data_IF_863524584241
#
_entry.id   IF_863524584241
#
_cell.length_a   1.000
_cell.length_b   1.000
_cell.length_c   1.000
_cell.angle_alpha   90.00
_cell.angle_beta   90.00
_cell.angle_gamma   90.00
#
_symmetry.space_group_name_H-M   'P 1'
#
loop_
_entity.id
_entity.type
_entity.pdbx_description
1 polymer ?
#
# COMPACT_ATOMS: atom_id res chain seq x y z
N UNK A 11 -18.82 35.10 14.40
CA UNK A 11 -18.17 34.64 15.63
C UNK A 11 -17.53 33.25 15.52
N UNK A 12 -17.48 32.69 14.30
CA UNK A 12 -16.96 31.35 13.99
C UNK A 12 -15.47 31.20 14.29
N UNK A 13 -15.06 30.08 14.88
CA UNK A 13 -13.68 29.58 14.86
C UNK A 13 -13.67 28.18 14.27
N UNK A 14 -12.96 27.93 13.17
CA UNK A 14 -12.81 26.57 12.61
C UNK A 14 -11.33 26.18 12.57
N UNK A 15 -10.95 25.13 13.29
CA UNK A 15 -9.59 24.59 13.33
C UNK A 15 -9.53 23.18 12.77
N UNK A 16 -8.54 22.87 11.93
CA UNK A 16 -8.22 21.50 11.49
C UNK A 16 -9.42 20.74 10.90
N UNK A 17 -10.30 21.42 10.18
CA UNK A 17 -11.63 20.91 9.78
C UNK A 17 -11.83 20.94 8.27
N UNK A 18 -12.73 20.11 7.75
CA UNK A 18 -13.16 20.10 6.36
C UNK A 18 -14.62 20.50 6.24
N UNK A 19 -14.97 21.44 5.38
CA UNK A 19 -16.37 21.79 5.10
C UNK A 19 -16.64 21.85 3.60
N UNK A 20 -17.74 21.24 3.16
CA UNK A 20 -18.06 21.24 1.73
C UNK A 20 -19.13 22.27 1.35
N UNK A 21 -20.20 22.42 2.12
CA UNK A 21 -21.36 23.26 1.74
C UNK A 21 -22.44 22.45 1.04
N UNK A 22 -22.93 22.83 -0.15
CA UNK A 22 -23.97 22.08 -0.87
C UNK A 22 -23.49 21.47 -2.18
N UNK A 23 -23.92 20.24 -2.50
CA UNK A 23 -23.67 19.57 -3.77
C UNK A 23 -24.98 19.45 -4.54
N UNK A 24 -25.01 19.89 -5.79
CA UNK A 24 -26.12 19.65 -6.72
C UNK A 24 -25.62 18.92 -7.98
N UNK A 25 -26.13 17.72 -8.25
CA UNK A 25 -25.97 17.05 -9.54
C UNK A 25 -27.29 17.06 -10.32
N UNK A 26 -27.27 17.49 -11.58
CA UNK A 26 -28.44 17.51 -12.48
C UNK A 26 -28.17 16.87 -13.85
N UNK A 27 -27.71 15.60 -13.93
CA UNK A 27 -27.36 14.92 -15.18
C UNK A 27 -28.55 14.47 -16.05
N UNK A 28 -29.79 14.82 -15.70
CA UNK A 28 -30.97 14.52 -16.51
C UNK A 28 -30.88 15.05 -17.94
N UNK A 29 -31.29 14.25 -18.93
CA UNK A 29 -31.30 14.62 -20.35
C UNK A 29 -30.01 14.35 -21.13
N UNK A 30 -28.99 13.72 -20.53
CA UNK A 30 -27.84 13.17 -21.28
C UNK A 30 -28.21 11.90 -22.06
N UNK A 31 -27.53 11.61 -23.16
CA UNK A 31 -27.79 10.45 -24.02
C UNK A 31 -26.51 9.68 -24.36
N UNK A 32 -26.50 8.36 -24.16
CA UNK A 32 -25.36 7.49 -24.53
C UNK A 32 -25.85 6.26 -25.29
N UNK A 33 -25.22 5.90 -26.40
CA UNK A 33 -25.59 4.71 -27.18
C UNK A 33 -24.36 3.90 -27.61
N UNK A 34 -24.41 2.58 -27.42
CA UNK A 34 -23.40 1.65 -27.95
C UNK A 34 -24.09 0.58 -28.81
N UNK A 35 -23.73 0.49 -30.09
CA UNK A 35 -24.21 -0.55 -31.01
C UNK A 35 -23.03 -1.43 -31.44
N UNK A 36 -23.19 -2.74 -31.27
CA UNK A 36 -22.26 -3.76 -31.75
C UNK A 36 -23.00 -4.97 -32.32
N UNK A 37 -22.34 -5.90 -33.02
CA UNK A 37 -22.87 -7.26 -33.16
C UNK A 37 -22.46 -8.11 -31.94
N UNK A 38 -21.27 -7.89 -31.38
CA UNK A 38 -20.80 -8.56 -30.15
C UNK A 38 -20.06 -7.60 -29.20
N UNK A 39 -20.31 -7.68 -27.90
CA UNK A 39 -19.37 -7.18 -26.88
C UNK A 39 -18.67 -8.39 -26.28
N UNK A 40 -17.35 -8.43 -26.33
CA UNK A 40 -16.54 -9.56 -25.91
C UNK A 40 -15.47 -9.05 -24.93
N UNK A 41 -15.79 -9.08 -23.63
CA UNK A 41 -14.94 -8.55 -22.57
C UNK A 41 -14.33 -9.71 -21.79
N UNK A 42 -13.01 -9.76 -21.73
CA UNK A 42 -12.27 -10.91 -21.18
C UNK A 42 -11.09 -10.46 -20.32
N UNK A 43 -10.83 -11.14 -19.20
CA UNK A 43 -9.62 -10.96 -18.38
C UNK A 43 -9.46 -9.54 -17.82
N UNK A 44 -10.17 -9.29 -16.70
CA UNK A 44 -10.02 -8.11 -15.84
C UNK A 44 -10.35 -6.77 -16.53
N UNK A 45 -11.37 -6.75 -17.37
CA UNK A 45 -11.93 -5.53 -17.99
C UNK A 45 -12.78 -4.74 -16.99
N UNK A 46 -12.65 -3.43 -16.96
CA UNK A 46 -13.61 -2.51 -16.34
C UNK A 46 -14.27 -1.64 -17.41
N UNK A 47 -15.60 -1.63 -17.48
CA UNK A 47 -16.35 -0.86 -18.47
C UNK A 47 -17.47 -0.04 -17.84
N UNK A 48 -17.53 1.24 -18.20
CA UNK A 48 -18.38 2.26 -17.58
C UNK A 48 -19.11 2.99 -18.72
N UNK A 49 -20.35 2.61 -19.00
CA UNK A 49 -21.14 3.12 -20.14
C UNK A 49 -22.28 3.98 -19.62
N UNK A 50 -22.22 5.29 -19.81
CA UNK A 50 -23.22 6.25 -19.30
C UNK A 50 -23.43 6.27 -17.78
N UNK A 51 -22.57 5.58 -17.03
CA UNK A 51 -22.62 5.45 -15.58
C UNK A 51 -21.95 6.61 -14.85
N UNK A 52 -22.34 6.87 -13.61
CA UNK A 52 -21.70 7.83 -12.73
C UNK A 52 -21.10 7.09 -11.53
N UNK A 53 -19.82 7.28 -11.23
CA UNK A 53 -19.34 6.91 -9.90
C UNK A 53 -18.56 8.01 -9.19
N UNK A 54 -18.92 8.20 -7.93
CA UNK A 54 -18.72 9.45 -7.21
C UNK A 54 -18.24 9.16 -5.79
N UNK A 55 -17.15 9.82 -5.38
CA UNK A 55 -16.59 9.74 -4.03
C UNK A 55 -16.48 11.14 -3.47
N UNK A 56 -17.13 11.41 -2.33
CA UNK A 56 -16.89 12.65 -1.59
C UNK A 56 -16.30 12.30 -0.24
N UNK A 57 -15.12 12.79 0.06
CA UNK A 57 -14.45 12.53 1.33
C UNK A 57 -14.18 13.87 2.03
N UNK A 58 -14.76 14.05 3.21
CA UNK A 58 -14.64 15.28 3.99
C UNK A 58 -14.20 14.92 5.41
N UNK A 59 -12.95 14.48 5.62
CA UNK A 59 -12.49 14.09 6.94
C UNK A 59 -12.12 15.29 7.81
N UNK A 60 -12.41 15.20 9.10
CA UNK A 60 -11.75 16.06 10.08
C UNK A 60 -10.24 15.79 10.15
N UNK A 61 -9.47 16.84 10.41
CA UNK A 61 -8.02 16.80 10.54
C UNK A 61 -7.54 16.51 11.95
N UNK A 62 -6.33 16.98 12.26
CA UNK A 62 -5.72 16.79 13.58
C UNK A 62 -5.44 15.34 13.94
N UNK A 63 -5.35 14.44 12.95
CA UNK A 63 -5.05 13.02 13.14
C UNK A 63 -3.54 12.80 13.37
N UNK A 64 -3.18 11.74 14.10
CA UNK A 64 -1.80 11.38 14.41
C UNK A 64 -1.49 9.92 14.06
N UNK A 65 -0.39 9.69 13.34
CA UNK A 65 0.33 8.41 13.30
C UNK A 65 1.61 8.58 14.09
N UNK A 66 1.87 7.75 15.08
CA UNK A 66 3.15 7.66 15.78
C UNK A 66 3.69 6.24 15.62
N UNK A 67 4.90 6.11 15.10
CA UNK A 67 5.53 4.82 14.76
C UNK A 67 6.98 4.81 15.26
N UNK A 68 7.25 4.07 16.33
CA UNK A 68 8.54 4.06 17.02
C UNK A 68 9.18 2.69 17.00
N UNK A 69 10.44 2.61 16.57
CA UNK A 69 11.29 1.42 16.68
C UNK A 69 12.47 1.71 17.62
N UNK A 70 12.68 0.91 18.67
CA UNK A 70 13.87 0.98 19.53
C UNK A 70 14.55 -0.37 19.67
N UNK A 71 15.84 -0.46 19.33
CA UNK A 71 16.65 -1.66 19.51
C UNK A 71 17.90 -1.32 20.31
N UNK A 72 18.15 -2.05 21.40
CA UNK A 72 19.48 -2.02 22.04
C UNK A 72 20.10 -3.41 21.90
N UNK A 73 21.21 -3.51 21.19
CA UNK A 73 21.95 -4.75 21.00
C UNK A 73 23.27 -4.64 21.73
N UNK A 74 23.58 -5.52 22.68
CA UNK A 74 24.91 -5.56 23.27
C UNK A 74 25.46 -6.96 23.50
N UNK A 75 26.71 -7.15 23.11
CA UNK A 75 27.49 -8.33 23.48
C UNK A 75 28.52 -7.94 24.55
N UNK A 76 28.61 -8.70 25.64
CA UNK A 76 29.79 -8.69 26.50
C UNK A 76 30.53 -10.04 26.41
N UNK A 77 31.82 -10.02 26.08
CA UNK A 77 32.71 -11.18 26.16
C UNK A 77 34.04 -10.79 26.81
N UNK A 78 34.82 -11.75 27.33
CA UNK A 78 36.25 -11.51 27.64
C UNK A 78 37.11 -11.83 26.42
N UNK A 79 36.90 -13.03 25.86
CA UNK A 79 37.54 -13.52 24.64
C UNK A 79 36.48 -14.16 23.73
N UNK A 80 36.47 -13.81 22.45
CA UNK A 80 35.47 -14.32 21.48
C UNK A 80 36.15 -15.04 20.31
N UNK A 81 35.63 -16.21 19.95
CA UNK A 81 36.10 -17.07 18.85
C UNK A 81 37.61 -17.38 18.88
N UNK A 82 38.15 -17.60 20.08
CA UNK A 82 39.52 -18.09 20.31
C UNK A 82 39.76 -19.43 19.58
N UNK A 83 40.66 -19.43 18.58
CA UNK A 83 40.89 -20.55 17.64
C UNK A 83 39.63 -21.10 16.94
N UNK A 84 38.52 -20.36 16.94
CA UNK A 84 37.25 -20.78 16.34
C UNK A 84 36.94 -20.12 15.00
N UNK A 85 35.77 -20.43 14.44
CA UNK A 85 35.20 -19.74 13.29
C UNK A 85 33.82 -19.18 13.63
N UNK A 86 33.64 -17.86 13.51
CA UNK A 86 32.36 -17.21 13.73
C UNK A 86 31.85 -16.59 12.43
N UNK A 87 30.68 -17.01 11.96
CA UNK A 87 30.08 -16.53 10.72
C UNK A 87 28.71 -15.94 10.99
N UNK A 88 28.51 -14.67 10.64
CA UNK A 88 27.18 -14.03 10.68
C UNK A 88 26.76 -13.73 9.25
N UNK A 89 25.75 -14.42 8.74
CA UNK A 89 25.41 -14.45 7.32
C UNK A 89 23.97 -13.98 7.08
N UNK A 90 23.77 -12.93 6.28
CA UNK A 90 22.46 -12.34 5.92
C UNK A 90 21.57 -12.05 7.14
N UNK A 91 22.19 -11.60 8.23
CA UNK A 91 21.60 -11.54 9.56
C UNK A 91 21.69 -10.16 10.22
N UNK A 92 21.18 -9.10 9.58
CA UNK A 92 21.33 -7.72 10.04
C UNK A 92 20.71 -7.40 11.40
N UNK A 93 21.11 -6.27 11.99
CA UNK A 93 20.50 -5.68 13.19
C UNK A 93 19.79 -4.40 12.76
N UNK A 94 18.46 -4.34 12.83
CA UNK A 94 17.72 -3.40 11.97
C UNK A 94 17.10 -2.17 12.67
N UNK A 95 16.22 -2.32 13.65
CA UNK A 95 15.46 -1.20 14.21
C UNK A 95 14.59 -0.46 13.19
N UNK A 96 13.72 -1.21 12.52
CA UNK A 96 12.89 -0.80 11.40
C UNK A 96 12.35 -2.05 10.72
N UNK A 97 11.60 -1.91 9.64
CA UNK A 97 11.11 -3.09 8.91
C UNK A 97 12.13 -3.61 7.88
N UNK A 98 12.11 -4.92 7.60
CA UNK A 98 12.93 -5.51 6.54
C UNK A 98 12.10 -5.76 5.28
N UNK A 99 12.58 -5.25 4.15
CA UNK A 99 11.89 -5.19 2.86
C UNK A 99 10.36 -5.00 2.92
N UNK A 100 9.87 -3.93 3.58
CA UNK A 100 8.45 -3.63 3.60
C UNK A 100 7.94 -3.11 2.25
N UNK A 101 6.72 -3.47 1.85
CA UNK A 101 5.97 -2.83 0.76
C UNK A 101 4.77 -2.08 1.33
N UNK A 102 4.65 -0.79 1.04
CA UNK A 102 3.45 0.02 1.33
C UNK A 102 2.86 0.58 0.05
N UNK A 103 1.60 0.28 -0.25
CA UNK A 103 0.80 0.99 -1.24
C UNK A 103 -0.34 1.70 -0.52
N UNK A 104 -0.30 3.03 -0.50
CA UNK A 104 -1.30 3.91 0.10
C UNK A 104 -2.04 4.69 -0.98
N UNK A 105 -3.37 4.67 -0.93
CA UNK A 105 -4.29 5.49 -1.70
C UNK A 105 -5.44 5.94 -0.78
N UNK A 106 -6.24 6.92 -1.18
CA UNK A 106 -7.43 7.32 -0.41
C UNK A 106 -8.70 7.00 -1.18
N UNK A 107 -8.86 7.52 -2.38
CA UNK A 107 -10.06 7.34 -3.19
C UNK A 107 -9.73 6.76 -4.56
N UNK A 108 -10.45 5.72 -4.98
CA UNK A 108 -10.24 5.10 -6.28
C UNK A 108 -11.55 4.82 -7.03
N UNK A 109 -11.67 5.21 -8.29
CA UNK A 109 -12.79 4.79 -9.17
C UNK A 109 -12.35 3.80 -10.26
N UNK A 110 -11.12 3.30 -10.16
CA UNK A 110 -10.45 2.49 -11.16
C UNK A 110 -9.89 1.17 -10.62
N UNK A 111 -8.57 1.04 -10.52
CA UNK A 111 -7.90 -0.19 -10.05
C UNK A 111 -6.70 0.10 -9.15
N UNK A 112 -6.56 -0.67 -8.07
CA UNK A 112 -5.37 -0.74 -7.22
C UNK A 112 -4.90 -2.18 -7.11
N UNK A 113 -3.61 -2.45 -7.30
CA UNK A 113 -3.13 -3.81 -7.54
C UNK A 113 -1.67 -3.97 -7.06
N UNK A 114 -1.44 -4.63 -5.92
CA UNK A 114 -0.10 -4.99 -5.44
C UNK A 114 0.20 -6.45 -5.80
N UNK A 115 1.26 -6.72 -6.57
CA UNK A 115 1.59 -8.05 -7.10
C UNK A 115 3.00 -8.47 -6.69
N UNK A 116 3.16 -9.73 -6.29
CA UNK A 116 4.46 -10.38 -6.10
C UNK A 116 4.45 -11.75 -6.77
N UNK A 117 5.09 -11.87 -7.93
CA UNK A 117 5.08 -13.06 -8.79
C UNK A 117 6.47 -13.47 -9.30
N UNK A 118 7.44 -13.81 -8.42
CA UNK A 118 8.73 -14.33 -8.87
C UNK A 118 8.58 -15.59 -9.73
N UNK A 119 9.36 -15.69 -10.80
CA UNK A 119 9.54 -16.91 -11.57
C UNK A 119 10.94 -17.46 -11.26
N UNK A 120 11.01 -18.53 -10.47
CA UNK A 120 12.18 -18.87 -9.66
C UNK A 120 12.45 -20.38 -9.69
N UNK A 121 13.20 -20.86 -10.69
CA UNK A 121 13.23 -22.29 -11.00
C UNK A 121 13.90 -23.16 -9.92
N UNK A 122 14.82 -22.62 -9.12
CA UNK A 122 15.47 -23.34 -8.00
C UNK A 122 15.87 -22.39 -6.86
N UNK A 123 16.01 -22.93 -5.66
CA UNK A 123 16.69 -22.34 -4.49
C UNK A 123 17.45 -23.47 -3.76
N UNK A 124 18.50 -23.12 -3.03
CA UNK A 124 19.22 -24.05 -2.16
C UNK A 124 19.96 -23.31 -1.05
N UNK A 125 19.71 -23.66 0.20
CA UNK A 125 20.49 -23.22 1.35
C UNK A 125 21.27 -24.40 1.95
N UNK A 126 22.59 -24.28 2.09
CA UNK A 126 23.42 -25.27 2.77
C UNK A 126 24.23 -24.64 3.91
N UNK A 127 24.17 -25.23 5.11
CA UNK A 127 25.04 -24.88 6.24
C UNK A 127 25.73 -26.13 6.78
N UNK A 128 27.03 -26.26 6.54
CA UNK A 128 27.80 -27.50 6.71
C UNK A 128 29.01 -27.33 7.62
N UNK A 129 28.80 -27.00 8.90
CA UNK A 129 29.87 -26.96 9.90
C UNK A 129 30.60 -28.31 10.02
N UNK B 11 -21.38 32.02 17.95
CA UNK B 11 -20.24 31.64 18.78
C UNK B 11 -19.73 30.22 18.51
N UNK B 12 -19.94 29.72 17.29
CA UNK B 12 -19.53 28.39 16.83
C UNK B 12 -18.03 28.16 16.94
N UNK B 13 -17.61 27.05 17.54
CA UNK B 13 -16.24 26.52 17.45
C UNK B 13 -16.29 25.11 16.89
N UNK B 14 -15.58 24.84 15.79
CA UNK B 14 -15.44 23.48 15.24
C UNK B 14 -13.97 23.08 15.16
N UNK B 15 -13.57 22.03 15.87
CA UNK B 15 -12.20 21.51 15.83
C UNK B 15 -12.19 20.08 15.33
N UNK B 16 -11.31 19.77 14.37
CA UNK B 16 -11.04 18.39 13.90
C UNK B 16 -12.29 17.68 13.38
N UNK B 17 -13.17 18.38 12.66
CA UNK B 17 -14.48 17.89 12.21
C UNK B 17 -14.61 17.91 10.68
N UNK B 18 -15.46 17.04 10.15
CA UNK B 18 -15.93 17.10 8.78
C UNK B 18 -17.40 17.53 8.74
N UNK B 19 -17.77 18.45 7.86
CA UNK B 19 -19.17 18.77 7.62
C UNK B 19 -19.48 18.88 6.14
N UNK B 20 -20.55 18.24 5.72
CA UNK B 20 -21.14 18.36 4.39
C UNK B 20 -22.57 18.85 4.60
N UNK B 21 -22.93 19.98 4.00
CA UNK B 21 -24.21 20.64 4.24
C UNK B 21 -25.41 19.87 3.71
N UNK B 22 -25.66 19.93 2.40
CA UNK B 22 -26.75 19.19 1.74
C UNK B 22 -26.29 18.59 0.41
N UNK B 23 -26.80 17.41 0.09
CA UNK B 23 -26.56 16.73 -1.18
C UNK B 23 -27.87 16.63 -1.94
N UNK B 24 -27.90 17.06 -3.20
CA UNK B 24 -29.03 16.94 -4.11
C UNK B 24 -28.61 16.21 -5.38
N UNK B 25 -29.44 15.28 -5.87
CA UNK B 25 -29.19 14.54 -7.10
C UNK B 25 -30.50 14.41 -7.91
N UNK B 26 -30.48 14.81 -9.20
CA UNK B 26 -31.64 14.81 -10.12
C UNK B 26 -31.29 14.29 -11.53
N UNK B 27 -31.29 12.96 -11.73
CA UNK B 27 -30.95 12.29 -12.99
C UNK B 27 -32.14 12.01 -13.93
N UNK B 28 -33.36 12.43 -13.59
CA UNK B 28 -34.55 12.15 -14.40
C UNK B 28 -34.42 12.59 -15.87
N UNK B 29 -34.88 11.75 -16.79
CA UNK B 29 -34.81 11.98 -18.24
C UNK B 29 -33.47 11.58 -18.89
N UNK B 30 -32.50 11.02 -18.14
CA UNK B 30 -31.24 10.52 -18.69
C UNK B 30 -31.47 9.23 -19.48
N UNK B 31 -30.76 9.01 -20.59
CA UNK B 31 -30.94 7.82 -21.44
C UNK B 31 -29.64 7.10 -21.82
N UNK B 32 -29.58 5.79 -21.63
CA UNK B 32 -28.43 4.94 -22.00
C UNK B 32 -28.95 3.72 -22.74
N UNK B 33 -28.35 3.35 -23.87
CA UNK B 33 -28.77 2.19 -24.63
C UNK B 33 -27.58 1.35 -25.16
N UNK B 34 -27.62 0.03 -24.95
CA UNK B 34 -26.60 -0.89 -25.46
C UNK B 34 -27.29 -1.95 -26.30
N UNK B 35 -26.97 -2.02 -27.59
CA UNK B 35 -27.56 -2.98 -28.53
C UNK B 35 -26.48 -3.90 -29.08
N UNK B 36 -26.65 -5.21 -28.89
CA UNK B 36 -25.73 -6.23 -29.38
C UNK B 36 -26.47 -7.53 -29.68
N UNK B 37 -25.89 -8.44 -30.48
CA UNK B 37 -26.50 -9.76 -30.70
C UNK B 37 -26.11 -10.66 -29.52
N UNK B 38 -24.90 -10.45 -28.97
CA UNK B 38 -24.37 -11.16 -27.79
C UNK B 38 -23.52 -10.27 -26.88
N UNK B 39 -23.70 -10.40 -25.56
CA UNK B 39 -22.85 -9.81 -24.54
C UNK B 39 -22.09 -11.01 -23.95
N UNK B 40 -20.78 -11.03 -24.05
CA UNK B 40 -19.96 -12.15 -23.59
C UNK B 40 -18.87 -11.62 -22.65
N UNK B 41 -19.17 -11.57 -21.35
CA UNK B 41 -18.27 -11.08 -20.31
C UNK B 41 -17.71 -12.28 -19.55
N UNK B 42 -16.38 -12.43 -19.50
CA UNK B 42 -15.69 -13.56 -18.89
C UNK B 42 -14.42 -13.19 -18.14
N UNK B 43 -14.15 -13.88 -17.03
CA UNK B 43 -12.95 -13.72 -16.19
C UNK B 43 -12.72 -12.33 -15.56
N UNK B 44 -13.40 -12.09 -14.44
CA UNK B 44 -13.28 -10.91 -13.57
C UNK B 44 -13.64 -9.56 -14.20
N UNK B 45 -14.65 -9.53 -15.05
CA UNK B 45 -15.16 -8.32 -15.72
C UNK B 45 -16.08 -7.50 -14.80
N UNK B 46 -15.90 -6.19 -14.75
CA UNK B 46 -16.82 -5.24 -14.12
C UNK B 46 -17.49 -4.40 -15.20
N UNK B 47 -18.82 -4.35 -15.22
CA UNK B 47 -19.58 -3.51 -16.15
C UNK B 47 -20.63 -2.68 -15.43
N UNK B 48 -20.68 -1.38 -15.73
CA UNK B 48 -21.69 -0.44 -15.26
C UNK B 48 -22.38 0.17 -16.48
N UNK B 49 -23.69 0.00 -16.61
CA UNK B 49 -24.46 0.52 -17.74
C UNK B 49 -25.59 1.39 -17.18
N UNK B 50 -25.50 2.70 -17.37
CA UNK B 50 -26.52 3.65 -16.89
C UNK B 50 -26.77 3.63 -15.39
N UNK B 51 -25.77 3.29 -14.59
CA UNK B 51 -25.89 3.06 -13.14
C UNK B 51 -25.03 3.99 -12.30
N UNK B 52 -25.47 4.23 -11.07
CA UNK B 52 -24.86 5.14 -10.11
C UNK B 52 -24.17 4.34 -8.98
N UNK B 53 -22.92 4.67 -8.69
CA UNK B 53 -22.15 4.05 -7.60
C UNK B 53 -21.52 5.17 -6.75
N UNK B 54 -22.03 5.39 -5.55
CA UNK B 54 -21.81 6.61 -4.78
C UNK B 54 -21.29 6.31 -3.36
N UNK B 55 -20.19 6.96 -2.96
CA UNK B 55 -19.60 6.86 -1.63
C UNK B 55 -19.46 8.26 -1.03
N UNK B 56 -20.09 8.52 0.10
CA UNK B 56 -19.86 9.75 0.88
C UNK B 56 -19.27 9.38 2.23
N UNK B 57 -18.10 9.91 2.55
CA UNK B 57 -17.40 9.65 3.80
C UNK B 57 -17.11 10.96 4.52
N UNK B 58 -17.66 11.14 5.71
CA UNK B 58 -17.52 12.37 6.50
C UNK B 58 -17.11 12.00 7.92
N UNK B 59 -15.88 11.49 8.14
CA UNK B 59 -15.45 11.08 9.46
C UNK B 59 -15.02 12.26 10.33
N UNK B 60 -15.22 12.14 11.63
CA UNK B 60 -14.54 12.98 12.61
C UNK B 60 -13.03 12.75 12.61
N UNK B 61 -12.26 13.80 12.88
CA UNK B 61 -10.81 13.77 12.99
C UNK B 61 -10.33 13.47 14.39
N UNK B 62 -9.12 13.89 14.72
CA UNK B 62 -8.53 13.67 16.03
C UNK B 62 -8.23 12.20 16.35
N UNK B 63 -8.16 11.34 15.33
CA UNK B 63 -7.87 9.92 15.50
C UNK B 63 -6.37 9.69 15.73
N UNK B 64 -6.02 8.68 16.52
CA UNK B 64 -4.62 8.35 16.85
C UNK B 64 -4.29 6.90 16.57
N UNK B 65 -3.22 6.66 15.80
CA UNK B 65 -2.62 5.35 15.55
C UNK B 65 -1.26 5.39 16.23
N UNK B 66 -1.02 4.53 17.21
CA UNK B 66 0.26 4.43 17.91
C UNK B 66 0.80 3.02 17.73
N UNK B 67 1.99 2.91 17.18
CA UNK B 67 2.67 1.65 16.92
C UNK B 67 4.08 1.71 17.51
N UNK B 68 4.47 0.71 18.28
CA UNK B 68 5.76 0.73 18.99
C UNK B 68 6.40 -0.64 19.09
N UNK B 69 7.61 -0.75 18.58
CA UNK B 69 8.45 -1.93 18.64
C UNK B 69 9.63 -1.62 19.55
N UNK B 70 9.86 -2.45 20.56
CA UNK B 70 11.04 -2.39 21.44
C UNK B 70 11.70 -3.75 21.47
N UNK B 71 13.00 -3.83 21.25
CA UNK B 71 13.76 -5.06 21.45
C UNK B 71 15.02 -4.76 22.28
N UNK B 72 15.26 -5.47 23.37
CA UNK B 72 16.57 -5.44 24.03
C UNK B 72 17.22 -6.82 23.90
N UNK B 73 18.31 -6.91 23.15
CA UNK B 73 19.04 -8.13 22.92
C UNK B 73 20.38 -8.03 23.64
N UNK B 74 20.68 -8.94 24.55
CA UNK B 74 22.01 -9.00 25.16
C UNK B 74 22.53 -10.40 25.35
N UNK B 75 23.79 -10.60 24.98
CA UNK B 75 24.59 -11.73 25.38
C UNK B 75 25.60 -11.32 26.46
N UNK B 76 25.68 -12.08 27.55
CA UNK B 76 26.90 -12.13 28.36
C UNK B 76 27.56 -13.49 28.14
N UNK B 77 28.87 -13.53 27.93
CA UNK B 77 29.62 -14.78 27.82
C UNK B 77 31.01 -14.62 28.45
N UNK B 78 31.60 -15.74 28.88
CA UNK B 78 32.95 -15.74 29.50
C UNK B 78 33.98 -15.86 28.37
N UNK B 79 33.89 -16.96 27.63
CA UNK B 79 34.50 -17.20 26.34
C UNK B 79 33.43 -17.80 25.41
N UNK B 80 33.45 -17.50 24.12
CA UNK B 80 32.43 -17.96 23.17
C UNK B 80 33.07 -18.63 21.96
N UNK B 81 32.54 -19.79 21.60
CA UNK B 81 32.97 -20.66 20.50
C UNK B 81 34.48 -20.99 20.52
N UNK B 82 35.02 -21.21 21.72
CA UNK B 82 36.41 -21.66 21.95
C UNK B 82 36.69 -22.94 21.16
N UNK B 83 37.61 -22.89 20.19
CA UNK B 83 37.96 -24.01 19.28
C UNK B 83 36.75 -24.62 18.53
N UNK B 84 35.65 -23.88 18.37
CA UNK B 84 34.43 -24.35 17.71
C UNK B 84 33.96 -23.44 16.57
N UNK B 85 32.87 -23.85 15.91
CA UNK B 85 32.26 -23.10 14.82
C UNK B 85 30.87 -22.59 15.22
N UNK B 86 30.66 -21.29 15.19
CA UNK B 86 29.36 -20.66 15.42
C UNK B 86 28.85 -19.99 14.15
N UNK B 87 27.67 -20.39 13.68
CA UNK B 87 27.05 -19.88 12.46
C UNK B 87 25.70 -19.27 12.81
N UNK B 88 25.52 -17.99 12.50
CA UNK B 88 24.21 -17.33 12.57
C UNK B 88 23.78 -17.01 11.16
N UNK B 89 22.73 -17.67 10.70
CA UNK B 89 22.35 -17.70 9.28
C UNK B 89 20.92 -17.24 9.07
N UNK B 90 20.70 -16.20 8.27
CA UNK B 90 19.37 -15.63 7.94
C UNK B 90 18.49 -15.39 9.18
N UNK B 91 19.12 -14.95 10.27
CA UNK B 91 18.54 -14.88 11.61
C UNK B 91 18.69 -13.50 12.26
N UNK B 92 18.21 -12.43 11.60
CA UNK B 92 18.39 -11.04 12.03
C UNK B 92 17.75 -10.69 13.37
N UNK B 93 18.17 -9.58 13.98
CA UNK B 93 17.55 -8.96 15.17
C UNK B 93 16.83 -7.74 14.59
N UNK B 94 15.50 -7.70 14.67
CA UNK B 94 14.76 -6.77 13.79
C UNK B 94 14.17 -5.57 14.53
N UNK B 95 13.30 -5.76 15.53
CA UNK B 95 12.59 -4.64 16.18
C UNK B 95 11.74 -3.80 15.20
N UNK B 96 10.83 -4.47 14.53
CA UNK B 96 10.00 -4.01 13.43
C UNK B 96 9.38 -5.21 12.75
N UNK B 97 8.63 -5.01 11.68
CA UNK B 97 8.06 -6.13 10.94
C UNK B 97 9.04 -6.72 9.92
N UNK B 98 8.94 -8.02 9.65
CA UNK B 98 9.78 -8.73 8.67
C UNK B 98 8.99 -8.98 7.39
N UNK B 99 9.49 -8.47 6.27
CA UNK B 99 8.87 -8.48 4.93
C UNK B 99 7.34 -8.23 4.91
N UNK B 100 6.82 -7.18 5.58
CA UNK B 100 5.40 -6.87 5.59
C UNK B 100 4.92 -6.30 4.24
N UNK B 101 3.67 -6.62 3.88
CA UNK B 101 2.91 -5.93 2.84
C UNK B 101 1.76 -5.16 3.47
N UNK B 102 1.65 -3.87 3.20
CA UNK B 102 0.49 -3.04 3.53
C UNK B 102 -0.13 -2.46 2.27
N UNK B 103 -1.41 -2.71 2.06
CA UNK B 103 -2.22 -2.08 1.03
C UNK B 103 -3.35 -1.31 1.72
N UNK B 104 -3.41 0.01 1.53
CA UNK B 104 -4.42 0.88 2.14
C UNK B 104 -5.15 1.69 1.09
N UNK B 105 -6.47 1.73 1.19
CA UNK B 105 -7.38 2.61 0.47
C UNK B 105 -8.57 2.91 1.40
N UNK B 106 -9.23 4.06 1.22
CA UNK B 106 -10.39 4.42 2.04
C UNK B 106 -11.69 4.11 1.31
N UNK B 107 -11.82 4.59 0.07
CA UNK B 107 -13.02 4.43 -0.76
C UNK B 107 -12.66 3.87 -2.12
N UNK B 108 -13.37 2.84 -2.56
CA UNK B 108 -13.21 2.30 -3.91
C UNK B 108 -14.56 1.97 -4.55
N UNK B 109 -14.79 2.46 -5.76
CA UNK B 109 -15.89 1.99 -6.63
C UNK B 109 -15.40 0.99 -7.69
N UNK B 110 -14.11 0.65 -7.67
CA UNK B 110 -13.42 -0.13 -8.69
C UNK B 110 -12.98 -1.51 -8.21
N UNK B 111 -11.70 -1.82 -8.30
CA UNK B 111 -11.11 -3.08 -7.84
C UNK B 111 -9.87 -2.85 -6.98
N UNK B 112 -9.71 -3.65 -5.91
CA UNK B 112 -8.50 -3.70 -5.09
C UNK B 112 -7.98 -5.14 -5.07
N UNK B 113 -6.69 -5.34 -5.34
CA UNK B 113 -6.00 -6.62 -5.32
C UNK B 113 -4.68 -6.56 -4.56
N UNK B 114 -4.45 -7.52 -3.68
CA UNK B 114 -3.12 -7.93 -3.25
C UNK B 114 -2.91 -9.38 -3.69
N UNK B 115 -1.84 -9.68 -4.43
CA UNK B 115 -1.59 -10.99 -5.03
C UNK B 115 -0.20 -11.51 -4.69
N UNK B 116 -0.12 -12.75 -4.22
CA UNK B 116 1.08 -13.58 -4.23
C UNK B 116 0.91 -14.71 -5.25
N UNK B 117 1.81 -14.81 -6.23
CA UNK B 117 1.85 -15.93 -7.21
C UNK B 117 3.28 -16.37 -7.57
N UNK B 118 4.14 -16.76 -6.61
CA UNK B 118 5.45 -17.33 -6.96
C UNK B 118 5.30 -18.59 -7.81
N UNK B 119 6.12 -18.73 -8.84
CA UNK B 119 6.29 -19.97 -9.59
C UNK B 119 7.67 -20.54 -9.27
N UNK B 120 7.71 -21.73 -8.67
CA UNK B 120 8.83 -22.17 -7.83
C UNK B 120 8.95 -23.71 -7.86
N UNK B 121 9.75 -24.23 -8.79
CA UNK B 121 9.77 -25.66 -9.09
C UNK B 121 10.39 -26.55 -8.01
N UNK B 122 11.38 -26.04 -7.25
CA UNK B 122 12.06 -26.78 -6.17
C UNK B 122 12.54 -25.86 -5.04
N UNK B 123 12.70 -26.45 -3.86
CA UNK B 123 13.27 -25.87 -2.64
C UNK B 123 14.18 -26.89 -1.96
N UNK B 124 15.27 -26.47 -1.34
CA UNK B 124 16.02 -27.30 -0.40
C UNK B 124 16.61 -26.43 0.72
N UNK B 125 16.45 -26.85 1.97
CA UNK B 125 17.22 -26.35 3.11
C UNK B 125 18.00 -27.54 3.70
N UNK B 126 19.32 -27.45 3.85
CA UNK B 126 20.10 -28.47 4.57
C UNK B 126 21.01 -27.84 5.62
N UNK B 127 20.92 -28.35 6.85
CA UNK B 127 21.86 -28.05 7.93
C UNK B 127 22.52 -29.34 8.39
N UNK B 128 23.84 -29.43 8.33
CA UNK B 128 24.59 -30.67 8.53
C UNK B 128 25.85 -30.44 9.35
N UNK B 129 25.69 -30.26 10.66
CA UNK B 129 26.82 -30.19 11.60
C UNK B 129 27.61 -31.51 11.65
N UNK C 11 -15.38 38.59 13.69
CA UNK C 11 -14.50 37.78 14.53
C UNK C 11 -14.22 36.37 13.98
N UNK C 12 -14.57 36.13 12.71
CA UNK C 12 -14.43 34.83 12.02
C UNK C 12 -12.96 34.44 11.81
N UNK C 13 -12.56 33.27 12.30
CA UNK C 13 -11.18 32.73 12.19
C UNK C 13 -11.19 31.31 11.62
N UNK C 14 -10.46 31.07 10.55
CA UNK C 14 -10.27 29.71 9.98
C UNK C 14 -8.78 29.34 9.95
N UNK C 15 -8.40 28.22 10.56
CA UNK C 15 -7.01 27.78 10.64
C UNK C 15 -6.87 26.30 10.26
N UNK C 16 -5.86 25.97 9.45
CA UNK C 16 -5.50 24.60 9.01
C UNK C 16 -6.69 23.81 8.43
N UNK C 17 -7.58 24.47 7.69
CA UNK C 17 -8.89 23.94 7.29
C UNK C 17 -9.11 23.99 5.78
N UNK C 18 -9.92 23.08 5.26
CA UNK C 18 -10.38 23.07 3.87
C UNK C 18 -11.85 23.47 3.77
N UNK C 19 -12.20 24.40 2.89
CA UNK C 19 -13.58 24.75 2.59
C UNK C 19 -13.81 24.79 1.08
N UNK C 20 -14.87 24.15 0.60
CA UNK C 20 -15.16 24.12 -0.84
C UNK C 20 -16.10 25.25 -1.27
N UNK C 21 -17.34 25.27 -0.81
CA UNK C 21 -18.32 26.29 -1.21
C UNK C 21 -19.65 25.69 -1.62
N UNK C 22 -19.93 25.61 -2.91
CA UNK C 22 -21.03 24.84 -3.49
C UNK C 22 -20.57 24.20 -4.79
N UNK C 23 -21.05 22.99 -5.08
CA UNK C 23 -20.79 22.30 -6.35
C UNK C 23 -22.10 22.25 -7.12
N UNK C 24 -22.11 22.75 -8.36
CA UNK C 24 -23.22 22.57 -9.30
C UNK C 24 -22.71 21.85 -10.55
N UNK C 25 -23.36 20.76 -10.95
CA UNK C 25 -23.00 19.99 -12.16
C UNK C 25 -24.21 19.82 -13.11
N UNK C 26 -24.09 20.23 -14.38
CA UNK C 26 -25.19 20.21 -15.37
C UNK C 26 -24.77 19.71 -16.78
N UNK C 27 -24.61 18.40 -17.00
CA UNK C 27 -24.19 17.80 -18.27
C UNK C 27 -25.38 17.44 -19.21
N UNK C 28 -26.61 17.84 -18.86
CA UNK C 28 -27.81 17.58 -19.66
C UNK C 28 -27.68 18.04 -21.11
N UNK C 29 -28.19 17.23 -22.04
CA UNK C 29 -28.10 17.47 -23.49
C UNK C 29 -26.79 16.97 -24.12
N UNK C 30 -25.90 16.35 -23.35
CA UNK C 30 -24.66 15.76 -23.86
C UNK C 30 -24.98 14.47 -24.64
N UNK C 31 -24.29 14.19 -25.74
CA UNK C 31 -24.53 13.00 -26.56
C UNK C 31 -23.24 12.25 -26.91
N UNK C 32 -23.21 10.92 -26.70
CA UNK C 32 -22.07 10.05 -27.03
C UNK C 32 -22.56 8.81 -27.75
N UNK C 33 -21.95 8.43 -28.87
CA UNK C 33 -22.33 7.25 -29.64
C UNK C 33 -21.13 6.42 -30.09
N UNK C 34 -21.17 5.10 -29.89
CA UNK C 34 -20.12 4.16 -30.33
C UNK C 34 -20.76 3.10 -31.23
N UNK C 35 -20.32 3.04 -32.49
CA UNK C 35 -20.80 2.11 -33.52
C UNK C 35 -19.64 1.23 -33.99
N UNK C 36 -19.77 -0.09 -33.85
CA UNK C 36 -18.77 -1.06 -34.29
C UNK C 36 -19.42 -2.39 -34.67
N UNK C 37 -18.71 -3.29 -35.35
CA UNK C 37 -19.24 -4.65 -35.58
C UNK C 37 -18.90 -5.52 -34.35
N UNK C 38 -17.74 -5.29 -33.71
CA UNK C 38 -17.29 -6.00 -32.51
C UNK C 38 -16.50 -5.11 -31.56
N UNK C 39 -16.76 -5.18 -30.25
CA UNK C 39 -15.91 -4.56 -29.22
C UNK C 39 -15.22 -5.75 -28.57
N UNK C 40 -13.89 -5.81 -28.63
CA UNK C 40 -13.09 -6.91 -28.11
C UNK C 40 -12.06 -6.37 -27.12
N UNK C 41 -12.41 -6.36 -25.83
CA UNK C 41 -11.55 -5.86 -24.76
C UNK C 41 -10.98 -7.06 -24.02
N UNK C 42 -9.66 -7.14 -23.96
CA UNK C 42 -8.92 -8.25 -23.35
C UNK C 42 -7.72 -7.77 -22.55
N UNK C 43 -7.45 -8.43 -21.43
CA UNK C 43 -6.28 -8.20 -20.57
C UNK C 43 -6.12 -6.78 -19.98
N UNK C 44 -6.78 -6.53 -18.84
CA UNK C 44 -6.67 -5.30 -18.01
C UNK C 44 -7.09 -4.00 -18.72
N UNK C 45 -8.15 -4.01 -19.53
CA UNK C 45 -8.67 -2.81 -20.20
C UNK C 45 -9.62 -2.00 -19.31
N UNK C 46 -9.45 -0.68 -19.25
CA UNK C 46 -10.42 0.24 -18.64
C UNK C 46 -11.07 1.09 -19.74
N UNK C 47 -12.40 1.09 -19.82
CA UNK C 47 -13.17 1.82 -20.83
C UNK C 47 -14.26 2.67 -20.20
N UNK C 48 -14.38 3.91 -20.67
CA UNK C 48 -15.27 4.94 -20.11
C UNK C 48 -15.96 5.65 -21.27
N UNK C 49 -17.18 5.23 -21.60
CA UNK C 49 -17.98 5.74 -22.73
C UNK C 49 -19.13 6.58 -22.17
N UNK C 50 -19.11 7.89 -22.35
CA UNK C 50 -20.15 8.82 -21.86
C UNK C 50 -20.34 8.86 -20.34
N UNK C 51 -19.54 8.11 -19.60
CA UNK C 51 -19.58 8.02 -18.15
C UNK C 51 -18.76 9.10 -17.47
N UNK C 52 -19.09 9.36 -16.21
CA UNK C 52 -18.47 10.38 -15.39
C UNK C 52 -17.94 9.80 -14.08
N UNK C 53 -16.71 10.10 -13.71
CA UNK C 53 -16.25 9.79 -12.37
C UNK C 53 -15.56 10.95 -11.67
N UNK C 54 -15.92 11.12 -10.41
CA UNK C 54 -15.71 12.34 -9.67
C UNK C 54 -15.23 12.02 -8.25
N UNK C 55 -14.15 12.65 -7.84
CA UNK C 55 -13.60 12.56 -6.49
C UNK C 55 -13.50 13.97 -5.95
N UNK C 56 -14.14 14.27 -4.82
CA UNK C 56 -13.93 15.54 -4.11
C UNK C 56 -13.38 15.24 -2.74
N UNK C 57 -12.18 15.74 -2.44
CA UNK C 57 -11.51 15.50 -1.17
C UNK C 57 -11.30 16.82 -0.46
N UNK C 58 -11.92 17.01 0.71
CA UNK C 58 -11.83 18.23 1.50
C UNK C 58 -11.38 17.89 2.92
N UNK C 59 -10.12 17.50 3.12
CA UNK C 59 -9.61 17.15 4.44
C UNK C 59 -9.29 18.38 5.31
N UNK C 60 -9.53 18.26 6.61
CA UNK C 60 -8.89 19.13 7.60
C UNK C 60 -7.39 18.87 7.69
N UNK C 61 -6.62 19.92 7.92
CA UNK C 61 -5.17 19.88 8.07
C UNK C 61 -4.73 19.61 9.51
N UNK C 62 -3.51 20.04 9.84
CA UNK C 62 -2.94 19.86 11.17
C UNK C 62 -2.72 18.41 11.58
N UNK C 63 -2.67 17.48 10.62
CA UNK C 63 -2.33 16.08 10.83
C UNK C 63 -0.82 15.92 11.04
N UNK C 64 -0.40 14.90 11.80
CA UNK C 64 1.01 14.60 12.08
C UNK C 64 1.36 13.13 11.82
N UNK C 65 2.49 12.91 11.15
CA UNK C 65 3.12 11.59 11.02
C UNK C 65 4.43 11.69 11.78
N UNK C 66 4.65 10.86 12.79
CA UNK C 66 5.89 10.82 13.56
C UNK C 66 6.47 9.42 13.37
N UNK C 67 7.67 9.35 12.83
CA UNK C 67 8.38 8.09 12.62
C UNK C 67 9.77 8.20 13.24
N UNK C 68 10.18 7.23 14.06
CA UNK C 68 11.44 7.31 14.80
C UNK C 68 12.10 5.95 14.98
N UNK C 69 13.32 5.81 14.50
CA UNK C 69 14.16 4.62 14.66
C UNK C 69 15.32 4.93 15.60
N UNK C 70 15.56 4.10 16.61
CA UNK C 70 16.74 4.20 17.49
C UNK C 70 17.43 2.86 17.64
N UNK C 71 18.70 2.79 17.28
CA UNK C 71 19.54 1.62 17.43
C UNK C 71 20.78 1.98 18.23
N UNK C 72 21.02 1.30 19.35
CA UNK C 72 22.32 1.35 20.01
C UNK C 72 22.97 -0.02 19.94
N UNK C 73 24.06 -0.14 19.21
CA UNK C 73 24.82 -1.38 19.05
C UNK C 73 26.14 -1.21 19.79
N UNK C 74 26.47 -2.09 20.74
CA UNK C 74 27.82 -2.11 21.32
C UNK C 74 28.36 -3.50 21.60
N UNK C 75 29.60 -3.72 21.22
CA UNK C 75 30.39 -4.88 21.64
C UNK C 75 31.37 -4.43 22.73
N UNK C 76 31.45 -5.16 23.83
CA UNK C 76 32.63 -5.12 24.72
C UNK C 76 33.42 -6.42 24.59
N UNK C 77 34.73 -6.32 24.42
CA UNK C 77 35.68 -7.44 24.50
C UNK C 77 37.05 -6.95 24.98
N UNK C 78 37.87 -7.83 25.56
CA UNK C 78 39.33 -7.62 25.68
C UNK C 78 40.09 -8.17 24.48
N UNK C 79 39.80 -9.39 24.07
CA UNK C 79 40.36 -9.99 22.86
C UNK C 79 39.23 -10.54 21.98
N UNK C 80 39.35 -10.36 20.67
CA UNK C 80 38.38 -10.84 19.68
C UNK C 80 39.11 -11.53 18.56
N UNK C 81 38.62 -12.68 18.12
CA UNK C 81 39.18 -13.50 17.04
C UNK C 81 40.67 -13.84 17.22
N UNK C 82 41.09 -14.09 18.47
CA UNK C 82 42.45 -14.56 18.77
C UNK C 82 42.70 -15.89 18.04
N UNK C 83 43.61 -15.87 17.06
CA UNK C 83 43.93 -16.99 16.15
C UNK C 83 42.73 -17.64 15.45
N UNK C 84 41.58 -16.94 15.38
CA UNK C 84 40.33 -17.42 14.79
C UNK C 84 39.94 -16.67 13.51
N UNK C 85 38.82 -17.05 12.91
CA UNK C 85 38.23 -16.36 11.75
C UNK C 85 36.85 -15.78 12.06
N UNK C 86 36.68 -14.46 11.93
CA UNK C 86 35.40 -13.77 12.09
C UNK C 86 34.92 -13.22 10.74
N UNK C 87 33.74 -13.63 10.28
CA UNK C 87 33.14 -13.17 9.03
C UNK C 87 31.75 -12.58 9.26
N UNK C 88 31.55 -11.32 8.90
CA UNK C 88 30.22 -10.69 8.87
C UNK C 88 29.82 -10.43 7.43
N UNK C 89 28.78 -11.10 6.93
CA UNK C 89 28.46 -11.14 5.51
C UNK C 89 27.03 -10.67 5.23
N UNK C 90 26.87 -9.62 4.42
CA UNK C 90 25.58 -9.03 4.02
C UNK C 90 24.65 -8.74 5.21
N UNK C 91 25.24 -8.26 6.30
CA UNK C 91 24.66 -8.22 7.64
C UNK C 91 24.75 -6.84 8.32
N UNK C 92 24.24 -5.76 7.70
CA UNK C 92 24.38 -4.39 8.18
C UNK C 92 23.72 -4.11 9.54
N UNK C 93 24.11 -3.01 10.19
CA UNK C 93 23.50 -2.38 11.39
C UNK C 93 22.81 -1.15 10.80
N UNK C 94 21.48 -1.04 10.92
CA UNK C 94 20.76 -0.13 10.00
C UNK C 94 20.13 1.11 10.64
N UNK C 95 19.27 0.98 11.64
CA UNK C 95 18.50 2.12 12.20
C UNK C 95 17.53 2.79 11.22
N UNK C 96 16.74 1.99 10.52
CA UNK C 96 15.82 2.40 9.47
C UNK C 96 15.26 1.17 8.77
N UNK C 97 14.41 1.34 7.78
CA UNK C 97 13.93 0.19 7.00
C UNK C 97 15.00 -0.31 6.03
N UNK C 98 15.05 -1.61 5.76
CA UNK C 98 15.96 -2.17 4.74
C UNK C 98 15.20 -2.46 3.46
N UNK C 99 15.72 -1.96 2.35
CA UNK C 99 15.09 -1.98 1.01
C UNK C 99 13.55 -1.78 0.99
N UNK C 100 13.00 -0.72 1.61
CA UNK C 100 11.57 -0.43 1.60
C UNK C 100 11.04 0.05 0.23
N UNK C 101 9.80 -0.31 -0.12
CA UNK C 101 9.03 0.30 -1.22
C UNK C 101 7.81 1.05 -0.68
N UNK C 102 7.68 2.33 -1.03
CA UNK C 102 6.46 3.11 -0.77
C UNK C 102 5.89 3.65 -2.08
N UNK C 103 4.61 3.37 -2.34
CA UNK C 103 3.83 4.03 -3.38
C UNK C 103 2.66 4.74 -2.72
N UNK C 104 2.70 6.07 -2.69
CA UNK C 104 1.67 6.94 -2.11
C UNK C 104 0.95 7.72 -3.19
N UNK C 105 -0.37 7.74 -3.13
CA UNK C 105 -1.26 8.57 -3.93
C UNK C 105 -2.48 8.96 -3.07
N UNK C 106 -3.29 9.94 -3.49
CA UNK C 106 -4.52 10.32 -2.77
C UNK C 106 -5.75 9.91 -3.56
N UNK C 107 -5.96 10.52 -4.72
CA UNK C 107 -7.14 10.31 -5.56
C UNK C 107 -6.74 9.70 -6.90
N UNK C 108 -7.40 8.62 -7.32
CA UNK C 108 -7.15 8.04 -8.63
C UNK C 108 -8.45 7.64 -9.32
N UNK C 109 -8.65 8.12 -10.55
CA UNK C 109 -9.67 7.60 -11.46
C UNK C 109 -9.08 6.64 -12.50
N UNK C 110 -7.77 6.36 -12.41
CA UNK C 110 -7.01 5.55 -13.35
C UNK C 110 -6.61 4.21 -12.75
N UNK C 111 -5.34 3.85 -12.86
CA UNK C 111 -4.78 2.61 -12.30
C UNK C 111 -3.54 2.89 -11.47
N UNK C 112 -3.40 2.18 -10.35
CA UNK C 112 -2.19 2.13 -9.54
C UNK C 112 -1.76 0.68 -9.39
N UNK C 113 -0.52 0.35 -9.74
CA UNK C 113 0.02 -0.96 -9.42
C UNK C 113 1.48 -0.93 -8.94
N UNK C 114 1.77 -1.76 -7.94
CA UNK C 114 3.12 -2.06 -7.47
C UNK C 114 3.39 -3.52 -7.82
N UNK C 115 4.42 -3.80 -8.62
CA UNK C 115 4.67 -5.14 -9.17
C UNK C 115 6.11 -5.57 -8.89
N UNK C 116 6.27 -6.78 -8.36
CA UNK C 116 7.52 -7.54 -8.38
C UNK C 116 7.37 -8.79 -9.25
N UNK C 117 8.14 -8.86 -10.34
CA UNK C 117 8.20 -10.03 -11.24
C UNK C 117 9.65 -10.41 -11.59
N UNK C 118 10.53 -10.75 -10.63
CA UNK C 118 11.86 -11.27 -10.95
C UNK C 118 11.78 -12.55 -11.77
N UNK C 119 12.61 -12.68 -12.82
CA UNK C 119 12.84 -13.93 -13.55
C UNK C 119 14.25 -14.42 -13.23
N UNK C 120 14.40 -15.60 -12.63
CA UNK C 120 15.62 -15.97 -11.91
C UNK C 120 15.83 -17.49 -11.86
N UNK C 121 16.66 -18.04 -12.74
CA UNK C 121 16.81 -19.49 -12.89
C UNK C 121 17.42 -20.20 -11.67
N UNK C 122 18.32 -19.54 -10.92
CA UNK C 122 18.97 -20.14 -9.74
C UNK C 122 19.30 -19.09 -8.67
N UNK C 123 19.37 -19.56 -7.43
CA UNK C 123 20.10 -18.95 -6.31
C UNK C 123 20.72 -20.08 -5.49
N UNK C 124 21.89 -19.85 -4.90
CA UNK C 124 22.50 -20.78 -3.96
C UNK C 124 23.18 -20.01 -2.84
N UNK C 125 22.95 -20.43 -1.61
CA UNK C 125 23.62 -19.93 -0.41
C UNK C 125 24.38 -21.09 0.25
N UNK C 126 25.68 -20.91 0.49
CA UNK C 126 26.53 -21.90 1.15
C UNK C 126 27.30 -21.27 2.31
N UNK C 127 27.25 -21.86 3.50
CA UNK C 127 28.19 -21.55 4.59
C UNK C 127 28.90 -22.83 5.04
N UNK C 128 30.23 -22.83 5.03
CA UNK C 128 31.03 -24.05 5.23
C UNK C 128 32.21 -23.78 6.16
N UNK C 129 31.94 -23.63 7.46
CA UNK C 129 32.97 -23.53 8.48
C UNK C 129 33.78 -24.83 8.58
#
# INVERSE_FOLDING_TARGET
VQIVYKPVDLSKVTSKSGSLGNIHHKPGGGQVEVKSEKLDFKDRVQSKIGSLDNITHVPGGGNKKIETHKLTFRENAKAKTDHGAEIVYKSPVVSGDTSPRHLSNVSSTGSIDMVDSPQLATLADEVSASLAKQGL
VQIVYKPVDLSKVTSKSGSLGNIHHKPGGGQVEVKSEKLDFKDRVQSKIGSLDNITHVPGGGNKKIETHKLTFRENAKAKTDHGAEIVYKSPVVSGDTSPRHLSNVSSTGSIDMVDSPQLATLADEVSASLAKQGL
VQIVYKPVDLSKVTSKSGSLGNIHHKPGGGQVEVKSEKLDFKDRVQSKIGSLDNITHVPGGGNKKIETHKLTFRENAKAKTDHGAEIVYKSPVVSGDTSPRHLSNVSSTGSIDMVDSPQLATLADEVSASLAKQGL
#
